data_IF_855149809706
#
_entry.id   IF_855149809706
#
_cell.length_a   1.000
_cell.length_b   1.000
_cell.length_c   1.000
_cell.angle_alpha   90.00
_cell.angle_beta   90.00
_cell.angle_gamma   90.00
#
_symmetry.space_group_name_H-M   'P 1'
#
loop_
_entity.id
_entity.type
_entity.pdbx_description
1 polymer ?
#
# COMPACT_ATOMS: atom_id res chain seq x y z
N UNK A 1 11.82 -27.83 10.62
CA UNK A 1 11.21 -28.83 9.53
C UNK A 1 11.62 -29.19 8.16
N UNK A 2 12.17 -29.86 7.57
CA UNK A 2 12.64 -30.19 5.92
C UNK A 2 11.39 -29.35 5.14
N UNK A 3 12.30 -29.11 4.17
CA UNK A 3 11.85 -28.38 2.88
C UNK A 3 10.47 -28.63 2.22
N UNK A 4 10.80 -30.23 2.07
CA UNK A 4 9.35 -30.88 1.55
C UNK A 4 8.55 -31.04 2.62
N UNK A 5 8.69 -31.17 3.97
CA UNK A 5 7.32 -31.00 5.12
C UNK A 5 6.48 -29.36 4.60
N UNK A 6 7.26 -28.55 4.34
CA UNK A 6 6.67 -26.94 4.29
C UNK A 6 5.63 -27.34 2.87
N UNK A 7 6.34 -27.38 2.20
CA UNK A 7 5.74 -27.67 1.05
C UNK A 7 4.52 -28.29 1.13
N UNK A 8 4.58 -29.52 1.86
CA UNK A 8 3.30 -30.84 2.02
C UNK A 8 1.93 -29.77 2.79
N UNK A 9 2.73 -29.12 3.94
CA UNK A 9 2.01 -28.46 4.52
C UNK A 9 0.95 -27.11 4.05
N UNK A 10 2.20 -26.35 3.41
CA UNK A 10 0.94 -25.36 2.83
C UNK A 10 0.14 -25.95 1.45
N UNK A 11 0.50 -26.68 0.72
CA UNK A 11 -0.35 -27.61 -0.28
C UNK A 11 -1.83 -28.42 0.31
N UNK A 12 -1.63 -28.97 1.59
CA UNK A 12 -2.69 -29.53 2.19
C UNK A 12 -3.52 -28.45 3.37
N UNK A 13 -3.23 -26.60 2.89
CA UNK A 13 -3.97 -26.04 3.13
C UNK A 13 -3.44 -25.21 5.03
N UNK A 14 -2.62 -25.91 5.09
CA UNK A 14 -1.72 -25.59 6.48
C UNK A 14 -0.75 -24.37 6.56
N UNK A 15 -0.94 -23.82 7.66
CA UNK A 15 -0.36 -22.56 7.74
C UNK A 15 1.37 -22.42 8.18
N UNK A 16 2.02 -21.86 7.67
CA UNK A 16 3.43 -21.53 7.74
C UNK A 16 3.44 -20.86 8.81
N UNK A 17 4.87 -21.03 9.54
CA UNK A 17 5.39 -20.06 10.84
C UNK A 17 6.62 -18.94 10.25
N UNK A 18 7.26 -18.36 10.94
CA UNK A 18 8.47 -17.63 10.49
C UNK A 18 9.55 -17.95 10.18
N UNK A 19 9.81 -18.75 10.98
CA UNK A 19 10.67 -20.06 10.64
C UNK A 19 11.13 -21.27 9.47
N UNK A 20 9.38 -21.84 9.02
CA UNK A 20 8.91 -22.37 7.45
C UNK A 20 9.65 -21.08 6.37
N UNK A 21 8.53 -19.84 6.64
CA UNK A 21 8.95 -19.20 5.72
C UNK A 21 10.29 -18.40 5.55
N UNK A 22 11.60 -18.18 6.44
CA UNK A 22 12.70 -17.99 6.40
C UNK A 22 13.48 -19.26 5.64
N UNK A 23 12.93 -20.19 6.01
CA UNK A 23 13.47 -21.63 5.30
C UNK A 23 13.49 -21.59 3.76
N UNK A 24 12.08 -21.40 3.67
CA UNK A 24 11.03 -21.52 2.14
C UNK A 24 12.42 -20.39 0.90
N UNK A 25 12.11 -18.93 1.76
CA UNK A 25 12.89 -17.77 1.36
C UNK A 25 15.08 -17.90 1.23
N UNK A 26 15.45 -19.33 1.82
CA UNK A 26 16.89 -19.67 2.19
C UNK A 26 16.54 -20.27 0.65
N UNK A 27 16.31 -21.28 0.67
CA UNK A 27 16.15 -22.72 -0.04
C UNK A 27 15.22 -23.18 -1.22
N UNK A 28 14.28 -22.68 -0.82
CA UNK A 28 13.10 -23.19 -2.02
C UNK A 28 13.52 -22.08 -3.26
N UNK A 29 13.56 -22.46 -4.04
CA UNK A 29 13.65 -22.37 -6.19
C UNK A 29 12.61 -21.52 -6.53
N UNK A 30 13.04 -20.62 -7.58
CA UNK A 30 11.73 -19.88 -7.95
C UNK A 30 10.39 -20.66 -8.04
N UNK A 31 11.14 -21.80 -9.13
CA UNK A 31 9.64 -22.69 -9.55
C UNK A 31 8.63 -23.31 -8.71
N UNK A 32 9.72 -23.32 -7.35
CA UNK A 32 8.87 -24.07 -5.96
C UNK A 32 7.86 -22.99 -4.94
N UNK A 33 8.43 -21.56 -5.29
CA UNK A 33 7.79 -20.66 -4.79
C UNK A 33 6.68 -19.88 -5.41
N UNK A 34 7.05 -19.93 -7.11
CA UNK A 34 5.40 -19.84 -7.79
C UNK A 34 4.67 -20.79 -7.63
N UNK A 35 4.66 -22.21 -7.50
CA UNK A 35 3.58 -23.17 -7.45
C UNK A 35 3.23 -23.19 -6.01
N UNK A 36 3.69 -22.73 -5.29
CA UNK A 36 3.34 -22.60 -3.63
C UNK A 36 2.35 -21.82 -3.45
N UNK A 37 2.94 -20.19 -4.11
CA UNK A 37 2.31 -19.26 -4.11
C UNK A 37 0.86 -19.07 -5.00
N UNK A 38 1.40 -19.35 -6.04
CA UNK A 38 -0.09 -20.12 -7.11
C UNK A 38 -1.27 -20.92 -6.06
N UNK A 39 -0.87 -22.31 -5.32
CA UNK A 39 -1.37 -22.54 -4.88
C UNK A 39 -2.24 -21.99 -3.23
N UNK A 40 -1.69 -21.43 -3.10
CA UNK A 40 -2.55 -20.02 -1.95
C UNK A 40 -3.71 -19.06 -2.57
N UNK A 41 -2.73 -18.47 -3.90
CA UNK A 41 -3.72 -17.72 -4.46
C UNK A 41 -4.90 -18.42 -5.26
N UNK A 42 -5.02 -19.33 -5.31
CA UNK A 42 -6.29 -20.37 -6.04
C UNK A 42 -7.19 -20.43 -5.06
N UNK A 43 -7.05 -20.28 -3.68
CA UNK A 43 -8.04 -20.67 -2.53
C UNK A 43 -8.78 -19.28 -2.74
N UNK A 44 -8.77 -18.29 -3.22
CA UNK A 44 -9.18 -17.05 -3.50
C UNK A 44 -9.42 -16.54 -5.07
N UNK A 45 -8.40 -16.82 -5.87
CA UNK A 45 -8.88 -15.96 -7.50
C UNK A 45 -8.91 -17.02 -7.94
N UNK A 46 -9.52 -17.38 -9.36
CA UNK A 46 -8.98 -18.21 -10.79
C UNK A 46 -7.40 -17.69 -11.03
N UNK A 47 -7.17 -18.90 -11.62
CA UNK A 47 -5.25 -18.50 -11.36
C UNK A 47 -4.94 -18.05 -12.95
N UNK A 48 -5.51 -17.85 -13.44
CA UNK A 48 -5.71 -16.86 -15.09
C UNK A 48 -6.27 -15.91 -15.17
N UNK A 49 -6.50 -15.41 -14.06
CA UNK A 49 -7.41 -14.03 -13.90
C UNK A 49 -6.24 -12.93 -13.18
N UNK A 50 -6.33 -11.61 -13.32
CA UNK A 50 -5.75 -11.06 -12.48
C UNK A 50 -6.64 -9.23 -12.99
N UNK A 51 -6.74 -8.64 -11.66
CA UNK A 51 -7.67 -7.11 -11.72
C UNK A 51 -6.66 -6.25 -11.37
N UNK A 52 -7.06 -5.15 -12.60
CA UNK A 52 -6.33 -3.96 -12.33
C UNK A 52 -7.03 -2.68 -11.82
N UNK A 53 -6.89 -1.78 -11.36
CA UNK A 53 -7.40 -0.34 -11.57
C UNK A 53 -6.70 0.97 -12.07
N UNK A 54 -7.15 2.05 -12.45
CA UNK A 54 -6.67 2.65 -12.68
C UNK A 54 -6.81 3.80 -11.88
N UNK A 55 -5.35 4.48 -11.27
CA UNK A 55 -5.49 5.74 -10.06
C UNK A 55 -4.51 6.52 -10.20
N UNK A 56 -5.22 7.53 -9.55
CA UNK A 56 -3.84 8.58 -9.36
C UNK A 56 -4.17 9.32 -8.03
N UNK A 57 -2.54 9.36 -7.21
CA UNK A 57 -1.73 10.23 -6.53
C UNK A 57 -1.72 10.71 -6.45
N UNK A 58 -2.85 11.85 -5.56
CA UNK A 58 -3.08 13.49 -5.24
C UNK A 58 -1.73 13.78 -3.98
N UNK A 59 -0.66 14.16 -4.19
CA UNK A 59 0.01 14.54 -2.86
C UNK A 59 -0.14 16.30 -2.79
N UNK A 60 -1.39 16.34 -2.30
CA UNK A 60 -1.74 17.36 -1.57
C UNK A 60 -0.62 18.77 -0.55
N UNK A 61 0.18 18.16 -0.32
CA UNK A 61 1.64 18.95 0.27
C UNK A 61 2.36 18.10 0.47
N UNK A 62 3.58 18.74 -0.09
CA UNK A 62 4.68 17.96 0.37
C UNK A 62 5.97 18.43 1.92
N UNK A 63 4.86 19.39 2.38
CA UNK A 63 5.51 20.06 3.78
C UNK A 63 5.07 19.00 4.99
N UNK A 64 6.14 18.10 5.23
CA UNK A 64 6.41 17.46 6.60
C UNK A 64 7.66 17.68 7.74
N UNK A 65 7.21 17.10 9.04
CA UNK A 65 7.72 17.16 9.71
C UNK A 65 8.61 15.92 9.93
N UNK A 66 7.97 14.38 9.42
CA UNK A 66 8.57 13.64 9.77
C UNK A 66 9.92 12.98 9.33
N UNK A 67 11.03 13.84 8.67
CA UNK A 67 12.02 13.96 8.25
C UNK A 67 12.67 12.45 7.78
N UNK A 68 11.54 11.52 7.15
CA UNK A 68 12.27 10.37 7.13
C UNK A 68 13.43 10.31 6.14
N UNK A 69 14.66 9.43 6.14
CA UNK A 69 15.51 9.64 5.61
C UNK A 69 15.61 9.42 4.26
N UNK A 70 14.76 7.82 4.21
CA UNK A 70 14.42 7.67 2.93
C UNK A 70 13.06 8.48 1.78
N UNK A 71 12.60 9.52 2.19
CA UNK A 71 11.59 10.14 1.89
C UNK A 71 12.45 11.26 0.66
N UNK A 72 12.49 11.36 -0.45
CA UNK A 72 12.73 12.81 -0.97
C UNK A 72 11.99 13.80 -1.69
N UNK A 73 10.54 13.39 -1.19
CA UNK A 73 9.53 14.29 -1.10
C UNK A 73 9.66 15.80 -0.28
N UNK A 74 9.57 15.34 1.13
CA UNK A 74 9.53 16.12 2.17
C UNK A 74 10.35 17.45 2.35
N UNK A 75 9.46 18.59 2.48
CA UNK A 75 10.13 19.80 2.79
C UNK A 75 9.69 20.58 4.16
N UNK A 76 10.57 20.87 4.95
CA UNK A 76 10.16 21.36 6.20
C UNK A 76 9.52 22.66 6.36
N UNK A 77 8.50 22.59 7.00
CA UNK A 77 7.80 24.02 7.48
C UNK A 77 8.93 24.85 7.48
N UNK A 78 8.19 26.15 6.39
CA UNK A 78 8.90 27.34 6.03
C UNK A 78 10.21 27.88 5.32
N UNK A 79 10.25 26.42 4.64
CA UNK A 79 11.79 26.25 3.45
C UNK A 79 11.06 26.25 2.16
N UNK A 80 11.51 27.28 1.87
CA UNK A 80 10.94 27.33 0.24
C UNK A 80 10.75 25.80 -1.02
N UNK A 81 9.52 25.67 -1.93
CA UNK A 81 9.38 24.99 -2.22
C UNK A 81 8.60 23.83 -1.63
N UNK A 82 7.91 24.49 -0.12
CA UNK A 82 6.74 23.57 0.34
C UNK A 82 5.68 24.49 -0.19
N UNK A 83 4.75 23.15 -0.64
CA UNK A 83 3.47 23.18 -0.99
C UNK A 83 2.14 23.29 -0.38
N UNK A 84 0.85 23.71 -0.83
CA UNK A 84 -0.71 23.13 -0.26
C UNK A 84 -1.06 22.99 -1.63
N UNK A 85 -1.83 22.18 -2.47
CA UNK A 85 -2.53 21.93 -3.41
C UNK A 85 -4.00 22.93 -2.75
N UNK A 86 -4.55 23.98 -3.75
CA UNK A 86 -5.56 24.13 -3.74
C UNK A 86 -6.84 23.15 -3.66
N UNK A 87 -7.94 23.85 -3.58
CA UNK A 87 -9.39 22.74 -3.78
C UNK A 87 -9.51 22.77 -5.73
N UNK A 88 -9.40 23.69 -6.00
CA UNK A 88 -8.91 23.29 -7.69
C UNK A 88 -8.38 22.52 -8.24
N UNK A 89 -7.10 23.01 -7.54
CA UNK A 89 -5.76 21.84 -8.05
C UNK A 89 -5.72 20.72 -8.31
N UNK A 90 -6.78 20.40 -6.81
CA UNK A 90 -7.20 18.50 -6.56
C UNK A 90 -8.55 18.59 -7.29
N UNK A 91 -9.25 19.29 -7.43
CA UNK A 91 -10.24 18.73 -8.27
C UNK A 91 -10.02 18.84 -10.16
N UNK A 92 -9.07 19.76 -10.78
CA UNK A 92 -8.55 19.28 -11.94
C UNK A 92 -7.49 18.09 -11.55
N UNK A 93 -6.83 17.76 -11.18
CA UNK A 93 -6.02 16.41 -11.03
C UNK A 93 -7.03 15.20 -11.25
N UNK A 94 -8.34 15.43 -10.13
CA UNK A 94 -9.34 14.18 -10.49
C UNK A 94 -9.87 14.30 -11.59
N UNK A 95 -10.47 15.55 -12.02
CA UNK A 95 -10.69 15.31 -13.27
C UNK A 95 -10.33 14.94 -14.58
N UNK A 96 -8.64 14.78 -14.60
CA UNK A 96 -7.91 14.17 -15.53
C UNK A 96 -7.71 12.58 -15.35
N UNK A 97 -7.96 12.51 -13.89
CA UNK A 97 -8.45 10.69 -13.74
C UNK A 97 -9.29 10.29 -14.47
N UNK A 98 -10.41 10.97 -14.17
CA UNK A 98 -11.72 10.40 -14.88
C UNK A 98 -11.75 10.43 -16.56
N UNK A 99 -11.53 11.27 -17.00
CA UNK A 99 -10.93 11.49 -18.42
C UNK A 99 -10.47 10.47 -18.88
N UNK A 100 -9.40 9.73 -18.21
CA UNK A 100 -8.39 8.50 -18.97
C UNK A 100 -9.02 7.25 -18.12
N UNK A 101 -10.92 7.24 -17.92
CA UNK A 101 -11.87 6.01 -17.57
C UNK A 101 -10.93 5.60 -15.69
N UNK A 102 -9.98 6.06 -14.80
CA UNK A 102 -9.98 5.75 -13.76
C UNK A 102 -11.05 5.93 -12.35
N UNK A 103 -11.02 5.77 -11.69
CA UNK A 103 -12.17 6.09 -10.75
C UNK A 103 -11.17 5.74 -9.05
N UNK A 104 -10.36 5.80 -8.70
CA UNK A 104 -9.75 5.62 -8.00
C UNK A 104 -8.68 6.88 -7.34
N UNK A 105 -8.54 7.60 -6.83
CA UNK A 105 -7.54 8.87 -5.81
C UNK A 105 -7.09 8.24 -4.83
N UNK A 106 -5.79 8.16 -4.88
CA UNK A 106 -5.12 8.05 -3.34
C UNK A 106 -4.60 9.40 -3.04
N UNK A 107 -5.00 9.71 -1.71
CA UNK A 107 -4.37 11.13 -1.10
C UNK A 107 -3.75 10.93 -0.50
N UNK A 108 -2.48 11.33 -0.42
CA UNK A 108 -0.65 10.84 0.15
C UNK A 108 -0.34 12.54 0.62
N UNK A 109 0.12 12.84 1.66
CA UNK A 109 0.91 13.97 1.70
C UNK A 109 1.95 13.84 2.96
N UNK A 110 2.76 15.12 3.00
CA UNK A 110 3.72 15.25 4.66
C UNK A 110 2.35 15.61 5.68
N UNK A 111 3.05 15.09 6.49
CA UNK A 111 2.47 15.67 8.16
C UNK A 111 2.83 17.53 8.69
N UNK A 112 2.09 18.23 7.77
CA UNK A 112 1.82 19.65 7.67
C UNK A 112 1.17 20.09 8.89
N UNK A 113 2.25 20.74 9.83
CA UNK A 113 1.37 21.64 11.02
C UNK A 113 0.96 22.43 10.82
N UNK A 114 0.86 23.14 9.52
CA UNK A 114 -0.74 23.97 9.30
C UNK A 114 -1.83 23.78 9.11
N UNK A 115 -1.69 22.06 8.74
CA UNK A 115 -2.81 21.99 8.43
C UNK A 115 -4.10 20.93 9.41
N UNK A 116 -4.86 21.51 9.88
CA UNK A 116 -5.52 20.94 10.95
C UNK A 116 -6.55 19.84 9.88
N UNK A 117 -7.11 18.71 11.46
CA UNK A 117 -8.08 17.55 10.73
C UNK A 117 -9.12 18.06 9.83
N UNK A 118 -9.42 19.53 10.34
CA UNK A 118 -10.75 19.97 9.69
C UNK A 118 -10.88 20.65 8.48
N UNK A 119 -9.23 20.96 7.75
CA UNK A 119 -9.15 20.90 6.61
C UNK A 119 -9.20 19.50 5.79
N UNK A 120 -8.81 18.98 6.09
CA UNK A 120 -8.81 17.37 5.47
C UNK A 120 -10.46 16.92 5.71
N UNK A 121 -11.29 16.94 6.69
CA UNK A 121 -12.72 17.18 6.53
C UNK A 121 -12.95 17.34 5.31
N UNK A 122 -13.14 18.87 5.63
CA UNK A 122 -13.59 20.22 4.83
C UNK A 122 -13.25 19.26 2.71
N UNK A 123 -11.92 19.16 2.81
CA UNK A 123 -11.28 18.91 1.50
C UNK A 123 -12.39 17.53 0.76
N UNK A 124 -12.43 16.53 1.86
CA UNK A 124 -12.71 15.29 1.02
C UNK A 124 -14.52 15.45 1.09
N UNK A 125 -15.26 16.19 2.15
CA UNK A 125 -16.28 16.54 1.82
C UNK A 125 -16.55 17.00 0.47
N UNK A 126 -15.78 17.75 0.16
CA UNK A 126 -16.06 19.02 -1.04
C UNK A 126 -15.73 17.71 -2.21
N UNK A 127 -14.63 16.45 -2.15
CA UNK A 127 -14.67 15.92 -3.35
C UNK A 127 -15.88 14.65 -3.33
N UNK A 128 -15.98 14.22 -2.53
CA UNK A 128 -17.46 13.19 -2.62
C UNK A 128 -18.52 13.88 -2.49
N UNK A 129 -19.39 15.50 -2.73
CA UNK A 129 -20.09 16.17 -2.72
C UNK A 129 -19.97 16.13 -4.43
N UNK A 130 -18.84 17.01 -5.02
CA UNK A 130 -18.75 16.96 -6.27
C UNK A 130 -18.45 15.72 -7.27
N UNK A 131 -17.89 14.60 -7.07
CA UNK A 131 -18.06 13.15 -7.64
C UNK A 131 -18.81 12.48 -7.28
N UNK A 132 -19.44 12.03 -6.25
CA UNK A 132 -20.34 11.02 -5.83
C UNK A 132 -19.79 9.84 -6.04
N UNK A 133 -20.58 8.91 -6.70
CA UNK A 133 -20.48 7.35 -7.67
C UNK A 133 -19.12 7.63 -8.50
N UNK A 134 -18.88 8.52 -9.31
CA UNK A 134 -18.13 8.49 -10.53
C UNK A 134 -16.28 8.37 -10.04
N UNK A 135 -16.34 9.22 -8.45
CA UNK A 135 -14.91 8.25 -7.94
C UNK A 135 -14.93 7.89 -6.20
N UNK A 136 -13.81 6.48 -5.94
CA UNK A 136 -13.73 6.29 -4.20
C UNK A 136 -12.51 7.11 -4.54
N UNK A 137 -12.06 7.45 -2.98
CA UNK A 137 -10.99 7.59 -2.76
C UNK A 137 -10.05 7.18 -1.67
N UNK A 138 -9.00 7.36 -1.46
CA UNK A 138 -8.40 6.99 -0.07
C UNK A 138 -7.53 8.08 0.19
N UNK A 139 -8.78 8.29 1.77
CA UNK A 139 -8.48 9.58 2.14
C UNK A 139 -6.99 9.82 2.78
N UNK A 140 -6.42 8.99 3.40
CA UNK A 140 -5.31 9.55 4.37
C UNK A 140 -4.31 8.02 4.23
N UNK A 141 -2.90 8.33 4.68
CA UNK A 141 -2.28 6.94 4.96
C UNK A 141 -2.41 6.89 6.35
N UNK A 142 -2.14 5.32 7.06
CA UNK A 142 -2.66 5.25 8.32
C UNK A 142 -1.50 6.39 9.55
N UNK A 143 -0.20 6.41 8.60
CA UNK A 143 0.63 7.60 9.03
C UNK A 143 0.26 8.90 9.48
N UNK A 144 -0.61 9.36 8.10
CA UNK A 144 -1.20 10.52 8.99
C UNK A 144 -2.09 10.74 9.62
N UNK A 145 -3.22 9.87 9.51
CA UNK A 145 -4.35 9.79 10.60
C UNK A 145 -3.99 9.58 11.92
N UNK A 146 -2.58 8.94 12.27
CA UNK A 146 -2.14 9.26 13.40
C UNK A 146 -1.50 10.57 13.86
N UNK A 147 -0.95 10.94 12.73
CA UNK A 147 -0.29 12.41 13.20
C UNK A 147 -1.36 13.05 13.33
N UNK A 148 -2.46 13.49 12.52
CA UNK A 148 -3.84 14.05 12.89
C UNK A 148 -4.85 13.80 14.10
N UNK A 149 -4.63 12.75 14.20
CA UNK A 149 -5.48 12.16 15.80
C UNK A 149 -4.81 13.04 16.91
N UNK A 150 -3.69 12.52 16.95
CA UNK A 150 -2.51 13.45 18.34
C UNK A 150 -2.66 14.52 17.69
N UNK A 151 -2.22 15.66 17.00
CA UNK A 151 -2.64 16.82 16.69
C UNK A 151 -3.78 17.41 17.12
N UNK A 152 -4.66 16.72 17.08
CA UNK A 152 -6.06 17.20 17.25
C UNK A 152 -6.79 17.29 18.77
N UNK A 153 -6.04 16.08 19.53
CA UNK A 153 -5.77 15.45 20.70
C UNK A 153 -7.15 14.62 20.63
N UNK A 154 -7.45 14.17 19.75
CA UNK A 154 -8.71 13.19 19.67
C UNK A 154 -8.49 11.63 19.71
N UNK A 155 -9.33 10.43 20.16
CA UNK A 155 -8.95 9.41 20.27
C UNK A 155 -8.67 9.02 18.62
N UNK A 156 -8.22 8.04 18.24
CA UNK A 156 -8.41 7.31 16.94
C UNK A 156 -9.70 7.05 16.35
N UNK A 157 -10.89 6.53 17.43
CA UNK A 157 -12.49 6.59 17.10
C UNK A 157 -12.44 7.46 16.66
N UNK A 158 -12.55 8.87 17.33
CA UNK A 158 -13.23 10.01 17.33
C UNK A 158 -12.94 10.49 15.77
N UNK A 159 -11.23 10.58 16.07
CA UNK A 159 -10.65 11.00 14.43
C UNK A 159 -11.72 10.23 13.57
N UNK A 160 -11.64 8.89 13.19
CA UNK A 160 -12.32 7.69 12.23
C UNK A 160 -13.66 8.33 12.19
N UNK A 161 -14.28 8.56 13.13
CA UNK A 161 -15.49 8.92 12.96
C UNK A 161 -15.70 10.76 12.53
N UNK A 162 -14.78 11.40 12.46
CA UNK A 162 -14.82 12.40 12.02
C UNK A 162 -14.92 12.53 10.01
N UNK A 163 -13.87 11.63 9.85
CA UNK A 163 -13.40 11.50 8.72
C UNK A 163 -14.73 10.82 8.04
N UNK A 164 -15.74 9.83 9.01
CA UNK A 164 -16.34 9.22 7.96
C UNK A 164 -17.90 9.60 7.70
N UNK A 165 -17.90 11.40 9.04
CA UNK A 165 -18.88 11.68 8.51
C UNK A 165 -18.56 12.91 7.50
N UNK A 166 -17.11 13.13 7.08
CA UNK A 166 -16.83 13.69 5.89
C UNK A 166 -17.00 12.90 4.75
N UNK A 167 -17.31 11.98 4.89
CA UNK A 167 -17.25 10.91 3.77
C UNK A 167 -16.55 9.72 3.15
N UNK A 168 -15.60 9.88 4.16
CA UNK A 168 -14.48 8.94 3.83
C UNK A 168 -15.05 7.67 4.20
N UNK A 169 -14.65 6.61 2.99
CA UNK A 169 -14.50 5.20 3.29
C UNK A 169 -13.43 4.07 3.30
N UNK A 170 -12.31 4.82 3.19
CA UNK A 170 -10.88 4.01 3.27
C UNK A 170 -9.98 5.28 3.62
N UNK A 171 -9.11 4.36 4.62
CA UNK A 171 -7.57 4.81 5.29
C UNK A 171 -6.60 4.10 4.71
N UNK A 172 -5.54 3.98 3.92
CA UNK A 172 -4.90 2.63 3.76
C UNK A 172 -3.53 2.77 4.54
N UNK A 173 -3.09 1.60 4.74
CA UNK A 173 -2.05 1.29 5.32
C UNK A 173 -0.66 1.68 5.01
N UNK A 174 -0.80 2.78 4.12
CA UNK A 174 0.17 3.86 4.17
C UNK A 174 1.56 4.14 4.82
N UNK A 175 2.36 4.48 4.73
CA UNK A 175 3.64 5.07 6.08
C UNK A 175 3.93 3.61 7.06
N UNK A 176 3.73 2.60 6.58
CA UNK A 176 3.97 1.08 7.33
C UNK A 176 5.58 1.13 7.11
N UNK A 177 6.15 1.41 5.95
CA UNK A 177 7.61 0.57 5.32
C UNK A 177 7.82 -0.53 5.59
N UNK A 178 8.69 -1.05 7.03
CA UNK A 178 8.40 -2.11 7.77
C UNK A 178 7.77 -1.95 9.39
N UNK A 179 7.08 -2.45 9.79
CA UNK A 179 6.78 -2.23 10.62
C UNK A 179 7.43 -3.08 12.17
N UNK A 180 8.51 -2.57 11.88
CA UNK A 180 9.49 -3.24 13.24
C UNK A 180 9.84 -1.88 14.03
N UNK A 181 10.40 -1.90 15.46
CA UNK A 181 10.42 -0.94 15.97
C UNK A 181 11.73 -0.93 15.79
N UNK A 182 12.72 -1.69 15.26
CA UNK A 182 14.54 -0.61 14.97
C UNK A 182 14.62 -0.43 14.19
N UNK A 183 14.12 -1.34 12.59
CA UNK A 183 13.76 -0.39 11.27
C UNK A 183 12.83 1.65 11.56
N UNK A 184 12.66 1.40 12.27
CA UNK A 184 11.04 2.85 12.87
C UNK A 184 12.56 3.55 13.42
N UNK A 185 13.62 3.19 14.30
CA UNK A 185 14.07 3.91 15.01
C UNK A 185 15.31 4.49 14.15
N UNK A 186 15.75 3.92 13.49
CA UNK A 186 16.27 3.84 12.44
C UNK A 186 16.56 4.94 10.97
N UNK A 187 15.24 4.68 10.85
CA UNK A 187 14.54 5.01 9.46
C UNK A 187 13.99 6.42 9.58
N UNK A 188 12.75 6.03 10.34
CA UNK A 188 11.07 6.78 10.75
C UNK A 188 11.27 7.00 11.99
N UNK A 189 12.39 7.49 12.92
CA UNK A 189 12.00 8.21 14.38
C UNK A 189 10.79 9.18 14.91
N UNK A 190 10.70 9.97 13.34
CA UNK A 190 9.97 10.82 14.41
C UNK A 190 8.12 10.35 13.92
N UNK A 191 8.31 9.56 13.49
CA UNK A 191 7.00 8.70 12.80
C UNK A 191 6.46 8.22 14.29
N UNK A 192 5.26 7.78 14.23
CA UNK A 192 4.55 6.72 15.26
C UNK A 192 5.37 5.60 15.59
N UNK A 193 4.75 4.68 17.00
CA UNK A 193 5.47 3.69 17.17
C UNK A 193 5.19 2.17 16.54
N UNK A 194 4.88 1.42 16.03
CA UNK A 194 4.62 0.39 15.83
C UNK A 194 3.07 -0.14 16.19
N UNK A 195 2.87 -0.32 17.71
CA UNK A 195 1.87 0.14 18.36
C UNK A 195 0.67 0.81 18.14
N UNK A 196 1.16 2.06 17.70
CA UNK A 196 0.18 3.02 17.63
C UNK A 196 -0.68 2.81 16.17
N UNK A 197 0.60 2.64 15.41
CA UNK A 197 0.49 2.45 13.94
C UNK A 197 -0.97 1.33 14.07
N UNK A 198 -0.96 -0.37 14.83
CA UNK A 198 -1.88 -1.19 14.76
C UNK A 198 -3.13 -0.55 15.50
N UNK A 199 -2.96 0.00 16.64
CA UNK A 199 -4.36 0.93 17.34
C UNK A 199 -5.08 1.55 16.50
N UNK A 200 -3.94 2.55 15.85
CA UNK A 200 -5.10 3.61 14.51
C UNK A 200 -5.71 2.58 13.45
N UNK A 201 -5.05 1.24 13.36
CA UNK A 201 -5.89 0.79 11.96
C UNK A 201 -6.56 -0.45 12.18
N UNK A 202 -7.13 -0.79 13.90
CA UNK A 202 -7.80 -1.33 14.70
C UNK A 202 -8.73 -0.20 14.92
N UNK A 203 -8.67 0.81 15.04
CA UNK A 203 -9.86 2.03 15.21
C UNK A 203 -10.54 2.53 14.18
N UNK A 204 -9.89 2.42 13.31
CA UNK A 204 -10.01 2.62 11.55
C UNK A 204 -11.35 1.70 10.85
N UNK A 205 -10.98 0.67 11.17
CA UNK A 205 -11.76 -0.56 11.39
C UNK A 205 -12.74 -1.01 12.40
N UNK A 206 -12.99 -0.79 13.16
CA UNK A 206 -13.89 -0.79 14.34
C UNK A 206 -14.71 0.68 14.37
N UNK A 207 -14.53 1.48 13.42
CA UNK A 207 -15.38 2.88 13.08
C UNK A 207 -15.97 2.50 11.92
N UNK A 208 -16.31 1.83 11.43
CA UNK A 208 -16.81 1.02 9.94
C UNK A 208 -16.00 1.53 8.79
N UNK A 209 -14.87 2.02 8.44
CA UNK A 209 -14.00 2.14 7.57
C UNK A 209 -12.89 1.15 7.18
N UNK A 210 -12.60 1.32 5.58
CA UNK A 210 -11.68 0.12 5.26
C UNK A 210 -10.09 0.46 5.87
N UNK A 211 -9.62 -0.55 5.09
CA UNK A 211 -8.16 -0.46 5.18
C UNK A 211 -7.34 -1.50 4.31
N UNK A 212 -6.08 -1.34 4.00
CA UNK A 212 -5.57 -2.11 3.15
C UNK A 212 -3.75 -2.58 4.39
N UNK A 213 -3.35 -3.37 3.96
CA UNK A 213 -1.72 -3.56 4.37
C UNK A 213 -0.47 -2.70 3.14
N UNK A 214 0.51 -2.69 3.59
CA UNK A 214 1.19 -1.90 2.44
C UNK A 214 3.01 -2.60 3.44
N UNK A 215 3.40 -2.18 2.49
CA UNK A 215 5.38 -2.96 2.54
C UNK A 215 6.07 -2.43 1.92
N UNK A 216 7.39 -1.68 2.16
CA UNK A 216 8.11 -1.21 1.26
C UNK A 216 9.63 -1.59 1.48
N UNK A 217 9.99 -2.68 0.84
CA UNK A 217 11.27 -3.51 0.48
C UNK A 217 12.53 -2.82 -0.20
N UNK A 218 14.04 -3.14 0.15
CA UNK A 218 15.07 -2.79 -0.29
C UNK A 218 15.57 -2.10 0.68
N UNK A 219 15.20 -1.24 1.31
CA UNK A 219 16.12 -0.13 2.21
C UNK A 219 17.32 -1.27 2.65
N UNK A 220 17.78 -1.52 4.34
CA UNK A 220 18.75 -2.00 4.81
C UNK A 220 18.03 -3.02 5.76
N UNK A 221 16.81 -3.60 5.52
CA UNK A 221 15.97 -4.48 6.28
C UNK A 221 16.34 -5.44 6.51
N UNK A 222 16.53 -6.46 7.50
CA UNK A 222 16.55 -7.81 7.67
C UNK A 222 15.32 -8.76 7.07
N UNK A 223 15.93 -9.65 6.58
CA UNK A 223 14.79 -11.10 6.40
C UNK A 223 13.88 -11.10 7.08
N UNK A 224 14.80 -11.22 8.70
CA UNK A 224 13.70 -11.04 9.85
C UNK A 224 12.90 -10.30 10.07
N UNK A 225 13.12 -8.84 9.97
CA UNK A 225 12.31 -7.43 10.22
C UNK A 225 10.83 -7.79 8.99
N UNK A 226 11.10 -8.35 7.48
CA UNK A 226 10.30 -8.61 6.76
C UNK A 226 9.38 -9.57 7.23
N UNK A 227 9.77 -10.68 8.15
CA UNK A 227 8.92 -11.60 8.15
C UNK A 227 8.39 -11.24 9.72
N UNK A 228 8.62 -10.24 10.52
CA UNK A 228 8.16 -9.56 11.45
C UNK A 228 6.71 -8.63 11.14
N UNK A 229 6.97 -8.23 10.02
CA UNK A 229 6.35 -6.74 9.86
C UNK A 229 4.71 -7.85 9.14
N UNK A 230 5.58 -9.00 8.15
CA UNK A 230 4.28 -9.94 7.43
C UNK A 230 3.54 -10.69 9.14
N UNK A 231 4.56 -11.12 9.77
CA UNK A 231 3.53 -11.65 11.05
C UNK A 231 2.01 -10.59 11.61
N UNK A 232 2.88 -9.80 11.94
CA UNK A 232 2.08 -8.33 12.86
C UNK A 232 0.74 -8.62 11.70
N UNK A 233 1.01 -8.17 10.37
CA UNK A 233 -0.25 -7.55 9.39
C UNK A 233 -0.98 -9.21 9.39
N UNK A 234 -0.71 -10.14 9.53
CA UNK A 234 -1.39 -11.43 9.75
C UNK A 234 -2.34 -11.66 10.98
N UNK A 235 -1.29 -11.24 11.99
CA UNK A 235 -2.11 -11.20 12.70
C UNK A 235 -3.36 -10.10 13.40
N UNK A 236 -2.98 -8.66 13.19
CA UNK A 236 -4.00 -7.97 12.68
C UNK A 236 -5.26 -8.75 11.86
N UNK A 237 -4.84 -9.22 10.51
CA UNK A 237 -5.81 -9.84 9.72
C UNK A 237 -6.60 -10.94 10.57
N UNK A 238 -6.02 -11.80 11.18
CA UNK A 238 -7.01 -12.69 11.94
C UNK A 238 -7.57 -11.91 13.23
N UNK A 239 -7.10 -11.07 13.86
CA UNK A 239 -7.70 -10.47 14.91
C UNK A 239 -9.12 -9.71 14.48
N UNK A 240 -9.06 -9.01 12.82
CA UNK A 240 -10.10 -7.62 12.87
C UNK A 240 -10.79 -7.94 11.32
N UNK A 241 -10.52 -9.31 10.53
CA UNK A 241 -10.63 -9.47 9.21
C UNK A 241 -10.49 -7.84 8.20
N UNK A 242 -10.07 -7.13 8.93
CA UNK A 242 -9.99 -5.40 8.16
C UNK A 242 -9.52 -5.42 6.71
N UNK A 243 -8.61 -6.48 6.68
CA UNK A 243 -7.25 -5.82 5.17
C UNK A 243 -8.14 -6.18 4.49
N UNK A 244 -8.57 -4.99 3.30
CA UNK A 244 -8.98 -5.71 1.89
C UNK A 244 -7.77 -6.18 1.03
N UNK A 245 -6.67 -5.60 1.57
CA UNK A 245 -5.49 -6.11 0.28
C UNK A 245 -4.10 -5.78 0.88
N UNK A 246 -3.35 -6.55 0.72
CA UNK A 246 -1.53 -6.38 0.70
C UNK A 246 -1.36 -5.53 -0.64
N UNK A 247 -0.36 -4.58 -0.42
CA UNK A 247 0.65 -4.14 -1.15
C UNK A 247 1.95 -3.54 -1.24
N UNK A 248 2.82 -4.17 -1.77
CA UNK A 248 3.92 -4.42 -1.35
C UNK A 248 4.58 -3.39 -2.83
N UNK A 249 6.16 -2.36 -2.19
CA UNK A 249 6.37 -1.23 -2.90
C UNK A 249 8.21 -1.58 -3.17
N UNK A 250 8.68 -1.40 -3.79
CA UNK A 250 10.35 -1.09 -3.23
C UNK A 250 10.79 0.05 -3.33
N UNK A 251 11.94 -0.10 -2.69
CA UNK A 251 12.28 1.66 -2.33
C UNK A 251 13.15 2.29 -3.45
N UNK A 252 13.12 3.16 -3.49
CA UNK A 252 13.59 4.12 -4.69
C UNK A 252 14.46 4.90 -4.23
N UNK A 253 15.61 4.93 -4.04
CA UNK A 253 16.76 5.62 -3.68
C UNK A 253 17.00 7.26 -3.99
N UNK A 254 16.66 7.95 -4.82
CA UNK A 254 17.12 8.93 -6.05
C UNK A 254 16.66 10.11 -5.01
N UNK A 255 18.00 10.80 -4.67
CA UNK A 255 17.24 11.97 -3.97
C UNK A 255 16.75 11.97 -2.48
N UNK A 256 17.03 10.77 -2.25
CA UNK A 256 16.93 10.03 -0.32
C UNK A 256 17.94 10.80 0.30
N UNK A 257 17.78 11.08 1.70
CA UNK A 257 18.98 11.08 2.39
C UNK A 257 19.91 9.63 2.82
N UNK A 258 18.87 8.60 2.94
CA UNK A 258 19.09 6.98 2.87
C UNK A 258 20.52 6.98 2.13
N UNK A 259 19.88 7.13 0.54
CA UNK A 259 20.71 6.85 -0.51
C UNK A 259 20.19 4.83 -0.98
N UNK A 260 21.22 4.40 -1.69
CA UNK A 260 21.31 3.14 -1.47
C UNK A 260 20.77 2.40 -2.93
N UNK A 261 20.80 1.04 -3.54
CA UNK A 261 20.09 1.09 -4.73
C UNK A 261 19.16 0.55 -4.88
N UNK A 262 18.42 0.47 -6.15
CA UNK A 262 17.46 -0.20 -6.10
C UNK A 262 17.39 -2.17 -6.00
N UNK A 263 16.44 -2.43 -4.99
CA UNK A 263 16.91 -4.01 -5.77
C UNK A 263 16.58 -4.59 -6.95
N UNK A 264 16.55 -6.04 -7.15
CA UNK A 264 17.00 -6.35 -8.27
C UNK A 264 15.59 -7.17 -8.22
N UNK A 265 14.29 -6.96 -9.69
CA UNK A 265 13.08 -7.47 -9.75
C UNK A 265 13.08 -8.88 -9.33
N UNK A 266 14.17 -9.93 -9.10
CA UNK A 266 13.66 -11.23 -8.72
C UNK A 266 13.59 -11.31 -7.48
N UNK A 267 13.99 -10.30 -6.67
CA UNK A 267 14.06 -10.62 -5.22
C UNK A 267 12.49 -9.67 -4.88
N UNK A 268 12.06 -9.14 -5.41
CA UNK A 268 10.64 -8.88 -5.73
C UNK A 268 9.69 -9.54 -5.56
N UNK A 269 10.05 -10.76 -6.59
CA UNK A 269 9.14 -11.55 -7.02
C UNK A 269 9.10 -12.29 -5.76
N UNK A 270 10.31 -13.02 -5.75
CA UNK A 270 10.57 -13.87 -4.49
C UNK A 270 9.60 -13.39 -2.98
N UNK A 271 9.98 -11.84 -2.82
CA UNK A 271 9.07 -11.60 -1.71
C UNK A 271 7.73 -11.78 -2.16
N UNK A 272 7.27 -11.46 -3.38
CA UNK A 272 5.37 -11.52 -3.43
C UNK A 272 5.13 -12.65 -3.03
N UNK A 273 5.59 -13.55 -3.75
CA UNK A 273 5.62 -15.30 -3.31
C UNK A 273 5.61 -15.50 -1.57
N UNK A 274 6.69 -15.52 -1.34
CA UNK A 274 6.43 -15.25 -0.03
C UNK A 274 5.33 -14.63 1.29
N UNK A 275 5.23 -13.45 0.79
CA UNK A 275 3.81 -12.73 1.26
C UNK A 275 2.40 -13.34 0.82
N UNK A 276 2.51 -13.91 -0.57
CA UNK A 276 1.28 -14.80 -0.37
C UNK A 276 1.10 -16.18 0.02
N UNK A 277 2.18 -16.79 0.37
CA UNK A 277 2.41 -17.58 0.97
C UNK A 277 1.80 -17.50 2.32
N UNK A 278 2.46 -16.69 2.92
CA UNK A 278 2.34 -16.09 4.57
C UNK A 278 1.33 -15.51 4.93
N UNK A 279 0.83 -14.67 4.38
CA UNK A 279 -0.62 -13.96 4.62
C UNK A 279 -1.79 -14.47 4.25
N UNK A 280 -1.73 -16.19 4.30
CA UNK A 280 -2.81 -17.05 4.09
C UNK A 280 -4.40 -16.33 4.15
N UNK A 281 -4.75 -15.39 4.92
CA UNK A 281 -5.79 -14.59 5.38
C UNK A 281 -5.95 -13.63 4.33
N UNK A 282 -5.27 -12.86 3.89
CA UNK A 282 -4.89 -11.58 2.89
C UNK A 282 -6.15 -11.82 1.26
N UNK A 283 -7.15 -11.66 0.91
CA UNK A 283 -7.58 -12.16 -0.40
C UNK A 283 -7.14 -11.46 -1.30
N UNK A 284 -6.64 -10.20 -1.40
CA UNK A 284 -5.88 -9.36 -1.95
C UNK A 284 -4.32 -9.26 -2.08
N UNK A 285 -3.51 -9.97 -2.65
CA UNK A 285 -1.92 -9.11 -2.76
C UNK A 285 -1.32 -8.90 -4.06
N UNK A 286 -0.98 -7.47 -4.03
CA UNK A 286 -1.28 -6.56 -5.29
C UNK A 286 0.10 -6.26 -5.54
N UNK A 287 0.35 -6.57 -6.48
CA UNK A 287 2.00 -5.58 -6.80
C UNK A 287 1.93 -4.54 -7.49
N UNK A 288 3.23 -3.72 -7.64
CA UNK A 288 3.20 -2.41 -7.96
C UNK A 288 3.96 -2.33 -9.08
N UNK A 289 3.03 -1.37 -10.29
CA UNK A 289 3.80 -1.21 -11.31
C UNK A 289 4.12 0.41 -11.08
N UNK A 290 4.24 0.86 -9.79
CA UNK A 290 4.45 1.83 -9.94
C UNK A 290 6.07 2.09 -9.73
N UNK A 291 6.87 1.09 -8.81
CA UNK A 291 8.16 0.70 -8.53
C UNK A 291 8.64 -0.17 -9.38
N UNK A 292 8.20 -1.22 -9.62
CA UNK A 292 8.53 -2.07 -10.51
C UNK A 292 8.28 -1.70 -12.40
N UNK A 293 7.46 -1.07 -12.62
CA UNK A 293 7.26 -0.86 -13.91
C UNK A 293 6.56 -2.68 -14.53
N UNK A 294 7.37 -2.93 -15.40
CA UNK A 294 6.68 -4.26 -16.12
C UNK A 294 7.03 -5.37 -15.67
N UNK A 295 8.04 -5.27 -15.04
CA UNK A 295 8.77 -6.49 -14.18
C UNK A 295 7.34 -6.44 -12.78
N UNK A 296 7.17 -5.60 -12.71
CA UNK A 296 5.60 -5.94 -11.73
C UNK A 296 4.50 -7.22 -12.10
N UNK A 297 4.12 -7.07 -13.40
CA UNK A 297 3.50 -8.26 -14.03
C UNK A 297 4.36 -9.66 -13.58
N UNK A 298 5.61 -10.04 -13.67
CA UNK A 298 5.97 -11.30 -13.48
C UNK A 298 5.70 -11.96 -12.12
N UNK A 299 4.96 -10.79 -10.80
CA UNK A 299 4.77 -10.99 -9.59
C UNK A 299 3.64 -11.59 -9.92
N UNK A 300 2.73 -11.94 -11.10
CA UNK A 300 1.59 -12.27 -11.41
C UNK A 300 1.96 -13.53 -10.94
N UNK A 301 2.98 -14.56 -11.45
CA UNK A 301 3.00 -15.73 -11.69
C UNK A 301 3.59 -16.37 -10.13
N UNK A 302 4.00 -15.06 -9.43
CA UNK A 302 4.52 -15.20 -7.56
C UNK A 302 3.23 -14.62 -6.95
N UNK A 303 1.74 -14.91 -7.13
CA UNK A 303 0.79 -15.45 -6.28
C UNK A 303 0.40 -14.15 -6.37
N UNK A 304 0.45 -12.40 -7.09
CA UNK A 304 -0.10 -11.41 -6.68
C UNK A 304 -1.39 -11.67 -7.85
N UNK A 305 -2.27 -10.99 -7.60
CA UNK A 305 -3.58 -11.14 -8.11
C UNK A 305 -4.14 -9.84 -8.68
N UNK A 306 -3.84 -8.85 -8.30
CA UNK A 306 -3.86 -7.49 -8.84
C UNK A 306 -3.28 -6.52 -8.76
N UNK A 307 -3.16 -5.40 -9.61
CA UNK A 307 -2.16 -4.11 -10.05
C UNK A 307 -3.09 -2.89 -9.96
N UNK A 308 -1.79 -1.45 -9.75
CA UNK A 308 -2.62 -0.15 -10.04
C UNK A 308 -1.88 -0.04 -11.32
N UNK A 309 -2.57 0.67 -11.70
CA UNK A 309 -2.02 1.81 -12.97
C UNK A 309 -2.20 3.30 -12.68
N UNK A 310 -1.06 3.42 -11.89
CA UNK A 310 -0.77 4.98 -11.76
C UNK A 310 -0.77 5.70 -12.66
N UNK A 311 -1.59 7.25 -12.59
CA UNK A 311 -1.06 7.91 -13.86
C UNK A 311 -0.25 9.33 -13.42
N UNK A 312 0.01 9.54 -11.41
CA UNK A 312 0.96 10.03 -11.33
C UNK A 312 0.63 9.55 -9.69
N UNK A 313 2.37 9.81 -9.15
CA UNK A 313 2.54 9.75 -7.93
C UNK A 313 4.02 10.83 -7.55
N UNK A 314 3.99 12.15 -6.80
CA UNK A 314 4.91 13.02 -7.02
C UNK A 314 5.96 12.22 -5.75
N UNK A 315 5.39 11.69 -4.90
CA UNK A 315 6.64 11.07 -3.86
C UNK A 315 7.20 10.11 -4.53
N UNK A 316 7.06 9.16 -4.95
CA UNK A 316 7.75 7.99 -5.50
C UNK A 316 8.29 8.15 -7.08
N UNK A 317 7.58 9.32 -8.01
CA UNK A 317 8.59 10.55 -8.82
C UNK A 317 9.64 10.94 -8.94
N UNK A 318 9.59 11.28 -7.79
CA UNK A 318 10.68 12.49 -6.88
C UNK A 318 11.93 11.63 -6.54
N UNK A 319 12.24 10.15 -6.22
CA UNK A 319 12.94 9.28 -6.01
C UNK A 319 12.86 8.28 -7.03
N UNK A 320 12.54 8.77 -8.10
CA UNK A 320 13.25 7.66 -8.69
C UNK A 320 12.45 6.98 -10.17
N UNK A 321 11.08 6.73 -9.83
CA UNK A 321 9.98 6.24 -9.80
C UNK A 321 9.72 6.73 -11.54
N UNK A 322 9.74 6.09 -12.48
CA UNK A 322 8.65 6.48 -14.08
C UNK A 322 6.96 5.89 -13.85
N UNK A 323 6.48 6.59 -14.31
CA UNK A 323 4.89 6.35 -14.68
C UNK A 323 5.05 6.28 -16.13
N UNK A 324 4.15 5.27 -16.70
CA UNK A 324 4.37 4.76 -17.91
C UNK A 324 2.68 4.91 -18.32
N UNK A 325 1.94 6.36 -19.12
CA UNK A 325 0.85 6.34 -19.55
C UNK A 325 0.12 5.65 -20.70
N UNK A 326 0.71 4.55 -20.83
CA UNK A 326 0.27 3.89 -22.27
C UNK A 326 -0.25 2.62 -21.62
N UNK A 327 -1.35 2.72 -20.97
CA UNK A 327 -2.08 2.00 -20.73
C UNK A 327 -2.56 0.96 -21.44
N UNK A 328 -2.27 0.49 -22.41
CA UNK A 328 -2.79 -0.60 -23.48
C UNK A 328 -1.07 -1.46 -23.76
N UNK A 329 -0.11 -0.49 -23.84
CA UNK A 329 0.90 -1.10 -23.68
C UNK A 329 1.05 -2.20 -22.85
N UNK A 330 0.61 -1.59 -21.06
CA UNK A 330 1.09 -2.22 -19.99
C UNK A 330 0.16 -3.44 -20.00
N UNK A 331 -1.36 -2.95 -20.26
CA UNK A 331 -1.73 -4.26 -20.46
C UNK A 331 -1.86 -5.44 -21.21
N UNK A 332 -1.44 -5.15 -22.24
CA UNK A 332 -0.64 -6.44 -23.35
C UNK A 332 0.70 -7.11 -22.58
N UNK A 333 1.34 -6.49 -21.40
CA UNK A 333 2.18 -7.73 -20.80
C UNK A 333 1.72 -9.01 -20.40
N UNK A 334 1.08 -8.41 -19.25
CA UNK A 334 -0.36 -9.50 -18.33
C UNK A 334 -0.55 -10.54 -19.38
N UNK A 335 -1.47 -10.12 -20.52
CA UNK A 335 -2.09 -10.88 -21.52
C UNK A 335 -1.16 -11.58 -22.30
N UNK A 336 0.31 -11.31 -22.74
CA UNK A 336 1.17 -11.91 -23.23
C UNK A 336 1.63 -12.96 -22.56
N UNK A 337 1.56 -13.02 -21.17
CA UNK A 337 2.09 -13.62 -19.90
C UNK A 337 0.60 -15.11 -19.90
N UNK A 338 -0.40 -14.54 -20.24
CA UNK A 338 -1.35 -15.97 -20.35
C UNK A 338 -2.62 -14.94 -19.53
N UNK A 339 -2.73 -14.13 -18.57
CA UNK A 339 -3.57 -13.68 -17.71
C UNK A 339 -4.90 -13.07 -18.80
N UNK A 340 -6.13 -12.94 -18.37
CA UNK A 340 -7.19 -12.33 -18.29
C UNK A 340 -7.36 -11.18 -17.07
N UNK A 341 -7.00 -10.18 -18.22
CA UNK A 341 -6.77 -8.57 -16.78
C UNK A 341 -8.18 -7.83 -17.25
N UNK A 342 -8.73 -7.57 -15.95
CA UNK A 342 -10.23 -7.61 -15.84
C UNK A 342 -10.28 -5.74 -15.11
N UNK A 343 -10.61 -5.03 -15.73
CA UNK A 343 -10.73 -3.62 -14.93
C UNK A 343 -11.48 -4.17 -13.54
N UNK A 344 -11.01 -3.65 -12.60
CA UNK A 344 -12.13 -3.83 -11.37
C UNK A 344 -12.28 -2.12 -10.51
N UNK A 345 -13.55 -1.67 -10.35
CA UNK A 345 -13.47 -0.72 -10.25
C UNK A 345 -13.27 -0.55 -8.78
N UNK A 346 -13.32 0.28 -8.11
CA UNK A 346 -12.76 0.88 -6.48
C UNK A 346 -13.98 0.58 -5.80
N UNK A 347 -13.47 0.06 -5.28
CA UNK A 347 -15.11 -0.84 -4.02
C UNK A 347 -15.55 0.21 -3.20
N UNK A 348 -17.10 0.76 -3.34
CA UNK A 348 -17.76 0.48 -1.94
C UNK A 348 -17.66 0.17 -0.94
N UNK A 349 -17.63 0.39 0.42
CA UNK A 349 -18.20 -0.25 1.10
C UNK A 349 -19.85 -0.53 1.07
N UNK A 350 -20.51 -1.71 1.35
CA UNK A 350 -21.95 -1.89 1.28
C UNK A 350 -22.23 -0.62 2.00
N UNK A 351 -23.57 0.29 2.25
CA UNK A 351 -23.82 1.22 2.89
C UNK A 351 -24.55 -0.08 4.29
N UNK A 352 -23.48 0.76 5.32
CA UNK A 352 -23.97 -0.08 6.71
C UNK A 352 -25.61 0.69 6.98
N UNK A 353 -26.19 -0.29 6.39
CA UNK A 353 -27.84 -0.09 6.87
C UNK A 353 -27.87 -0.43 8.64
#
# INVERSE_FOLDING_TARGET
MSLHAIFDKIESGGRIDVADAGCLWRHASDDELKRLAQSVRARYHDPHRATYMIMRIINYTNVCVAQCDYCAFYVLPNQEGGYVLSRDEVFAKIDELVDVGGDLVGFNGGFNPKLPLDYYCDLFHSVRERYADRVEFYALTVAEFVYLADRAGLSYHDAASRLREAGVHWITGGGSEILTEDFRKRHARFKYTVADYFDAQRAIVESGLRTTATMVIGFDETLEERLEHLQRTRDFQDETGGLFSFLCWTYKPYGTAFGGREIEPREYWRHMALSRIFLDNVKHVRTSVLTQNEDAFAALDFGADDFDLPIEDEVTQKAGARIDLDIDALLAVPRSLGYDVEYRRAERPAALV
#
